data_IF_789312867984
#
_entry.id   IF_789312867984
#
_cell.length_a   1.000
_cell.length_b   1.000
_cell.length_c   1.000
_cell.angle_alpha   90.00
_cell.angle_beta   90.00
_cell.angle_gamma   90.00
#
_symmetry.space_group_name_H-M   'P 1'
#
loop_
_entity.id
_entity.type
_entity.pdbx_description
1 polymer ?
#
# COMPACT_ATOMS: atom_id res chain seq x y z
N UNK A 1 8.03 9.64 3.51
CA UNK A 1 6.62 9.33 4.04
C UNK A 1 6.38 7.97 3.83
N UNK A 2 5.76 6.75 4.73
CA UNK A 2 5.78 5.64 4.99
C UNK A 2 4.23 5.84 4.16
N UNK A 3 4.44 4.69 3.02
CA UNK A 3 3.14 4.73 2.54
C UNK A 3 1.93 4.25 3.78
N UNK A 4 2.05 3.12 4.88
CA UNK A 4 0.95 3.29 5.36
C UNK A 4 0.57 4.46 6.21
N UNK A 5 1.39 5.54 6.40
CA UNK A 5 0.87 6.57 7.21
C UNK A 5 0.29 7.58 6.06
N UNK A 6 0.06 7.25 5.07
CA UNK A 6 -0.13 8.12 4.01
C UNK A 6 -1.53 7.85 3.27
N UNK A 7 -1.62 6.62 3.51
CA UNK A 7 -2.55 5.56 2.87
C UNK A 7 -4.09 6.13 4.21
N UNK A 8 -3.33 5.65 5.54
CA UNK A 8 -4.27 6.28 7.04
C UNK A 8 -4.96 7.55 6.56
N UNK A 9 -3.80 8.40 6.34
CA UNK A 9 -4.52 9.71 6.20
C UNK A 9 -6.17 10.08 4.86
N UNK A 10 -6.01 9.24 4.17
CA UNK A 10 -6.56 9.44 3.09
C UNK A 10 -8.10 8.95 3.35
N UNK A 11 -9.36 9.87 3.03
CA UNK A 11 -10.88 9.03 2.83
C UNK A 11 -10.78 8.03 1.80
N UNK A 12 -12.03 7.05 2.99
CA UNK A 12 -12.43 6.17 2.24
C UNK A 12 -12.15 6.39 0.31
N UNK A 13 -13.75 7.14 0.21
CA UNK A 13 -13.30 7.76 -1.42
C UNK A 13 -12.14 7.90 -1.95
N UNK A 14 -11.36 8.58 -1.44
CA UNK A 14 -10.16 8.65 -1.91
C UNK A 14 -8.90 6.93 -1.97
N UNK A 15 -9.35 6.43 -1.19
CA UNK A 15 -8.59 5.23 -1.36
C UNK A 15 -9.05 4.52 -2.68
N UNK A 16 -10.09 4.27 -2.31
CA UNK A 16 -11.50 3.34 -3.68
C UNK A 16 -11.16 4.02 -4.84
N UNK A 17 -10.67 4.75 -5.12
CA UNK A 17 -10.48 5.78 -6.35
C UNK A 17 -8.96 5.19 -6.65
N UNK A 18 -7.85 5.14 -5.24
CA UNK A 18 -6.57 4.54 -5.84
C UNK A 18 -6.09 3.40 -6.18
N UNK A 19 -7.12 2.71 -5.44
CA UNK A 19 -7.15 0.68 -5.36
C UNK A 19 -7.78 0.68 -7.05
N UNK A 20 -8.93 1.71 -7.96
CA UNK A 20 -8.40 1.52 -9.12
C UNK A 20 -7.86 2.01 -10.09
N UNK A 21 -6.80 2.61 -9.73
CA UNK A 21 -6.15 3.53 -10.33
C UNK A 21 -4.90 2.52 -10.58
N UNK A 22 -4.57 2.36 -9.44
CA UNK A 22 -3.14 1.38 -9.24
C UNK A 22 -3.21 0.36 -9.89
N UNK A 23 -4.58 -0.40 -9.98
CA UNK A 23 -4.77 -1.73 -11.21
C UNK A 23 -3.98 -2.95 -9.88
N UNK A 24 -4.14 -2.85 -8.33
CA UNK A 24 -3.67 -3.61 -7.61
C UNK A 24 -4.16 -5.08 -7.84
N UNK A 25 -3.39 -6.01 -7.84
CA UNK A 25 -3.91 -7.66 -7.80
C UNK A 25 -4.41 -7.92 -5.81
N UNK A 26 -5.37 -9.04 -5.82
CA UNK A 26 -5.78 -9.69 -4.67
C UNK A 26 -5.02 -8.95 -3.68
N UNK A 27 -3.56 -9.74 -3.89
CA UNK A 27 -2.64 -9.58 -2.95
C UNK A 27 -2.32 -8.22 -2.01
N UNK A 28 -2.22 -7.67 -3.15
CA UNK A 28 -1.91 -6.15 -3.06
C UNK A 28 -2.73 -5.44 -2.24
N UNK A 29 -3.95 -5.73 -3.03
CA UNK A 29 -5.34 -4.94 -2.38
C UNK A 29 -5.47 -5.50 -1.27
N UNK A 30 -5.04 -7.03 -0.86
CA UNK A 30 -5.00 -7.06 0.92
C UNK A 30 -4.20 -6.30 1.47
N UNK A 31 -2.98 -6.05 1.35
CA UNK A 31 -1.89 -4.80 1.90
C UNK A 31 -2.19 -4.01 1.77
N UNK A 32 -2.70 -3.26 0.55
CA UNK A 32 -3.28 -1.88 0.47
C UNK A 32 -3.90 -1.66 1.84
N UNK A 33 -5.29 -2.41 1.76
CA UNK A 33 -6.82 -2.27 2.74
C UNK A 33 -5.75 -2.43 4.24
N UNK A 34 -4.88 -3.46 4.81
CA UNK A 34 -4.63 -3.20 5.79
C UNK A 34 -3.67 -1.92 6.21
N UNK A 35 -3.21 -1.60 5.53
CA UNK A 35 -1.90 -0.34 5.75
C UNK A 35 -2.86 0.63 5.12
N UNK A 36 -4.43 1.03 4.80
CA UNK A 36 -4.88 1.80 4.96
C UNK A 36 -5.70 2.27 6.75
N UNK A 37 -5.61 1.37 6.78
CA UNK A 37 -6.18 1.19 8.58
C UNK A 37 -4.88 0.97 9.71
N UNK A 38 -3.41 1.35 8.83
CA UNK A 38 -2.48 1.95 10.20
C UNK A 38 -2.07 0.63 10.73
N UNK A 39 -2.24 -0.73 10.17
CA UNK A 39 -1.99 -1.64 10.77
C UNK A 39 -0.27 -1.80 10.68
N UNK A 40 0.53 -2.65 11.54
CA UNK A 40 1.75 -2.81 11.36
C UNK A 40 2.12 -4.16 9.84
N UNK A 41 3.35 -4.07 9.59
CA UNK A 41 3.81 -5.26 8.61
C UNK A 41 3.39 -6.14 9.51
N UNK A 42 4.32 -6.90 10.62
CA UNK A 42 3.98 -7.85 11.66
C UNK A 42 2.50 -8.40 11.53
N UNK A 43 1.32 -7.28 11.55
CA UNK A 43 0.50 -8.08 11.33
C UNK A 43 -0.45 -8.44 10.40
N UNK A 44 0.14 -7.71 9.48
CA UNK A 44 -0.47 -7.40 7.67
C UNK A 44 0.04 -9.51 7.49
N UNK A 45 1.53 -9.47 7.75
CA UNK A 45 2.15 -10.96 7.11
C UNK A 45 0.98 -11.95 8.22
N UNK A 46 0.70 -11.54 9.19
CA UNK A 46 0.53 -12.36 9.96
C UNK A 46 -1.25 -12.74 9.43
N UNK A 47 -2.22 -11.78 9.46
CA UNK A 47 -3.38 -11.77 8.33
C UNK A 47 -3.12 -12.75 7.15
N UNK A 48 -2.28 -12.44 6.05
CA UNK A 48 -1.72 -13.07 4.82
C UNK A 48 -1.25 -14.39 5.08
N UNK A 49 -0.68 -14.76 6.36
CA UNK A 49 -0.04 -16.04 6.50
C UNK A 49 1.47 -16.13 5.28
N UNK A 50 2.16 -15.07 5.16
CA UNK A 50 3.43 -14.64 4.51
C UNK A 50 3.95 -14.03 5.59
N UNK A 51 5.61 -14.34 5.50
CA UNK A 51 6.28 -13.77 6.09
C UNK A 51 6.30 -11.82 5.97
N UNK A 52 6.94 -11.62 6.86
CA UNK A 52 7.05 -9.94 7.15
C UNK A 52 7.82 -9.34 5.58
N UNK A 53 9.37 -10.25 5.32
CA UNK A 53 9.74 -9.82 3.90
C UNK A 53 8.79 -9.90 3.13
N UNK A 54 7.90 -10.99 2.63
CA UNK A 54 6.42 -10.84 1.41
C UNK A 54 6.12 -9.44 1.65
N UNK A 55 5.92 -9.22 2.66
CA UNK A 55 4.83 -7.85 3.12
C UNK A 55 5.68 -6.49 2.49
N UNK A 56 7.18 -6.75 2.99
CA UNK A 56 8.06 -5.46 2.64
C UNK A 56 8.17 -5.31 1.11
N UNK A 57 7.97 -6.54 0.23
CA UNK A 57 8.15 -6.48 -0.94
C UNK A 57 6.75 -5.89 -1.93
N UNK A 58 5.63 -6.32 -1.13
CA UNK A 58 4.50 -6.03 -1.58
C UNK A 58 4.30 -4.05 -1.28
N UNK A 59 4.71 -3.87 -0.34
CA UNK A 59 4.54 -2.33 -0.07
C UNK A 59 5.60 -1.86 -1.36
N UNK A 60 6.85 -2.21 -1.41
CA UNK A 60 7.41 -1.67 -2.63
C UNK A 60 6.73 -1.45 -4.01
N UNK A 61 6.30 -2.72 -4.66
CA UNK A 61 5.10 -2.59 -5.67
C UNK A 61 4.45 -1.27 -5.60
N UNK A 62 3.62 -1.83 -4.54
CA UNK A 62 2.03 -0.30 -4.64
C UNK A 62 3.00 1.01 -4.34
N UNK A 63 3.97 1.26 -3.79
CA UNK A 63 4.83 1.85 -4.16
C UNK A 63 5.27 2.64 -4.83
N UNK A 64 5.87 2.27 -6.33
CA UNK A 64 6.24 1.96 -7.56
C UNK A 64 5.11 2.56 -8.49
N UNK A 65 3.99 1.79 -8.29
CA UNK A 65 2.98 1.61 -8.93
C UNK A 65 2.22 3.70 -8.87
N UNK A 66 2.21 3.68 -7.23
CA UNK A 66 2.12 5.21 -6.82
C UNK A 66 2.83 6.10 -7.09
N UNK A 67 4.28 5.91 -7.43
CA UNK A 67 5.06 6.48 -8.28
C UNK A 67 5.01 7.07 -9.56
N UNK A 68 4.63 6.12 -10.51
CA UNK A 68 4.41 6.18 -11.88
C UNK A 68 2.73 6.90 -11.84
N UNK A 69 2.17 6.67 -11.20
CA UNK A 69 0.85 7.50 -11.15
C UNK A 69 0.56 9.13 -10.88
N UNK A 70 1.58 9.05 -10.12
CA UNK A 70 2.18 10.93 -10.13
C UNK A 70 3.02 11.46 -10.56
N UNK A 71 3.12 10.87 -11.59
CA UNK A 71 4.02 11.42 -12.52
C UNK A 71 5.41 11.10 -12.21
N UNK A 72 5.86 10.14 -11.20
CA UNK A 72 7.28 9.90 -11.15
C UNK A 72 7.97 10.66 -9.91
N UNK A 73 7.24 11.64 -9.27
CA UNK A 73 7.63 12.13 -8.23
C UNK A 73 7.90 10.65 -7.04
N UNK A 74 9.13 11.74 -6.04
CA UNK A 74 9.58 10.72 -5.01
C UNK A 74 8.51 10.50 -4.31
N UNK A 75 7.07 10.18 -4.43
CA UNK A 75 6.29 10.10 -3.40
C UNK A 75 6.34 8.79 -2.65
N UNK A 76 6.82 9.16 -1.04
CA UNK A 76 7.09 8.31 -0.12
C UNK A 76 8.03 7.03 -0.06
N UNK A 77 9.01 7.84 -1.03
CA UNK A 77 10.42 7.13 -1.64
C UNK A 77 11.21 7.80 -0.45
N UNK A 78 11.32 9.07 -0.22
CA UNK A 78 12.69 9.79 0.27
C UNK A 78 12.67 9.96 1.44
#
# INVERSE_FOLDING_TARGET
MRLGKYLSSLTKPELDELKEQLNLSDDELLVFDNLSKNRSQVTIADKCLVSVSTIDNRIKTINSKLNRLKGGDSFGVK
#
